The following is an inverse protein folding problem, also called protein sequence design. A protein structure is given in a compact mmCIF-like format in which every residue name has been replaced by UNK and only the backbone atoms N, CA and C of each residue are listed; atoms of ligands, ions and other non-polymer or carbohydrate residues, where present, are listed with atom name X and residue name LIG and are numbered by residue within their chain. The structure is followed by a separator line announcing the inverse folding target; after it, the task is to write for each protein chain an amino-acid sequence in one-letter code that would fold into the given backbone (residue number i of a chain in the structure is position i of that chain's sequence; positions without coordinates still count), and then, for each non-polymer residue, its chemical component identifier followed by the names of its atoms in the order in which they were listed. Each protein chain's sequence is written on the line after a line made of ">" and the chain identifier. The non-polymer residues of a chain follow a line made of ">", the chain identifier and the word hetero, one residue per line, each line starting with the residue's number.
data_IF_460811253319
#
_entry.id   IF_460811253319
#
_cell.length_a   1.000
_cell.length_b   1.000
_cell.length_c   1.000
_cell.angle_alpha   90.00
_cell.angle_beta   90.00
_cell.angle_gamma   90.00
#
_symmetry.space_group_name_H-M   'P 1'
#
loop_
_entity.id
_entity.type
_entity.pdbx_description
1 polymer ?
#
# COMPACT_ATOMS: atom_id res chain seq x y z
N UNK A 1 7.53 31.71 0.73
CA UNK A 1 8.40 31.26 1.58
C UNK A 1 9.87 31.55 1.65
N UNK A 2 10.06 32.04 -0.29
CA UNK A 2 11.49 31.97 -0.49
C UNK A 2 11.90 33.30 -0.13
N UNK A 3 11.01 34.47 -0.34
CA UNK A 3 11.56 35.76 -0.63
C UNK A 3 12.51 36.38 1.14
N UNK A 4 11.97 35.88 2.01
CA UNK A 4 12.62 36.04 3.33
C UNK A 4 14.22 35.52 3.74
N UNK A 5 14.33 33.96 2.95
CA UNK A 5 15.37 33.79 2.78
C UNK A 5 17.02 34.40 1.52
N UNK A 6 16.15 35.07 0.52
CA UNK A 6 16.98 35.71 -0.69
C UNK A 6 17.43 36.74 0.47
N UNK A 7 16.15 37.70 1.18
CA UNK A 7 16.78 38.77 1.85
C UNK A 7 18.00 38.85 2.93
N UNK A 8 17.98 37.88 3.45
CA UNK A 8 18.71 37.33 4.88
C UNK A 8 20.24 37.16 4.07
N UNK A 9 20.41 36.12 3.17
CA UNK A 9 21.57 36.22 2.41
C UNK A 9 22.03 37.53 1.81
N UNK A 10 21.48 38.16 1.41
CA UNK A 10 22.19 40.25 1.12
C UNK A 10 22.43 40.63 1.75
N UNK A 11 21.92 40.14 3.06
CA UNK A 11 21.91 41.09 3.94
C UNK A 11 23.56 41.30 4.82
N UNK A 12 23.71 39.46 4.77
CA UNK A 12 25.14 38.78 5.65
C UNK A 12 26.09 39.19 4.54
N UNK A 13 25.63 39.53 3.28
CA UNK A 13 27.19 39.82 2.28
C UNK A 13 27.21 41.54 2.80
N UNK A 14 26.48 42.24 2.40
CA UNK A 14 26.86 43.50 3.21
C UNK A 14 27.17 44.36 4.63
N UNK A 15 26.89 43.31 5.50
CA UNK A 15 27.27 43.70 6.94
C UNK A 15 28.61 43.12 7.51
N UNK A 16 29.17 42.08 6.52
CA UNK A 16 30.61 41.94 6.26
C UNK A 16 31.21 42.73 5.70
N UNK A 17 32.12 43.68 5.53
CA UNK A 17 33.03 44.62 5.07
C UNK A 17 34.04 43.66 4.88
N UNK A 18 34.79 44.76 3.78
CA UNK A 18 36.15 43.52 3.37
C UNK A 18 37.35 43.96 4.40
N UNK A 19 37.36 43.24 5.85
CA UNK A 19 38.53 43.40 5.79
C UNK A 19 39.37 41.83 5.14
N UNK A 20 39.29 42.01 3.84
CA UNK A 20 40.11 41.20 3.04
C UNK A 20 41.69 41.87 3.31
N UNK A 21 42.65 41.16 3.68
CA UNK A 21 44.11 41.36 3.18
C UNK A 21 44.63 41.20 1.71
N UNK A 22 45.27 42.53 1.30
CA UNK A 22 46.24 42.24 -0.36
C UNK A 22 46.43 41.51 -0.60
N UNK A 23 46.90 40.42 -0.03
CA UNK A 23 47.36 38.60 -0.25
C UNK A 23 45.72 38.08 -0.91
N UNK A 24 44.43 38.33 -0.40
CA UNK A 24 43.57 37.78 -1.52
C UNK A 24 43.21 38.27 -2.77
N UNK A 25 43.27 39.48 -2.94
CA UNK A 25 42.81 39.67 -4.25
C UNK A 25 44.38 39.52 -5.70
N UNK A 26 45.66 39.59 -5.18
CA UNK A 26 46.50 38.87 -5.93
C UNK A 26 46.20 37.46 -6.09
N UNK A 27 45.64 36.73 -5.29
CA UNK A 27 45.43 35.17 -5.39
C UNK A 27 43.90 34.75 -6.90
N UNK A 28 43.93 36.28 -6.59
CA UNK A 28 42.00 35.50 -7.70
C UNK A 28 42.84 36.59 -8.68
N UNK A 29 43.14 37.18 -9.18
CA UNK A 29 43.84 38.25 -10.46
C UNK A 29 45.13 37.21 -11.25
N UNK A 30 46.06 35.78 -10.19
CA UNK A 30 46.10 35.20 -10.73
C UNK A 30 45.24 33.71 -11.06
N UNK A 31 44.40 33.68 -11.24
CA UNK A 31 43.50 32.64 -11.51
C UNK A 31 42.38 32.70 -12.44
N UNK A 32 43.40 33.11 -13.65
CA UNK A 32 42.63 32.91 -15.23
C UNK A 32 41.61 31.73 -14.93
N UNK A 33 40.55 31.83 -15.19
CA UNK A 33 39.26 31.44 -15.23
C UNK A 33 39.21 30.50 -16.36
N UNK A 34 40.48 29.10 -16.11
CA UNK A 34 39.99 28.26 -17.00
C UNK A 34 38.66 27.20 -17.50
N UNK A 35 37.36 27.47 -16.75
CA UNK A 35 36.63 27.60 -17.22
C UNK A 35 35.60 28.37 -18.46
N UNK A 36 36.08 29.22 -18.92
CA UNK A 36 36.21 29.86 -20.01
C UNK A 36 36.46 28.78 -21.10
N UNK A 37 35.95 28.17 -21.46
CA UNK A 37 35.89 27.13 -22.64
C UNK A 37 36.26 28.25 -23.76
N UNK A 38 37.74 28.58 -24.10
CA UNK A 38 38.28 29.00 -25.44
C UNK A 38 36.95 27.95 -26.51
N UNK A 39 36.49 28.87 -27.15
CA UNK A 39 35.42 28.36 -28.46
C UNK A 39 36.31 27.53 -29.47
N UNK A 40 36.90 26.88 -29.71
CA UNK A 40 36.94 26.27 -30.76
C UNK A 40 35.90 25.82 -31.51
N UNK A 41 36.06 26.93 -32.74
CA UNK A 41 34.90 27.20 -33.93
C UNK A 41 34.27 25.71 -34.53
N UNK A 42 34.42 24.22 -33.72
CA UNK A 42 34.60 23.07 -34.89
C UNK A 42 33.78 21.78 -34.42
N UNK A 43 33.05 22.58 -32.80
CA UNK A 43 32.16 21.44 -32.51
C UNK A 43 31.11 21.69 -32.24
N UNK A 44 30.22 22.82 -33.25
CA UNK A 44 29.02 22.67 -33.28
C UNK A 44 28.06 21.77 -33.96
N UNK A 45 28.25 20.64 -34.02
CA UNK A 45 27.75 19.24 -33.97
C UNK A 45 27.31 18.24 -32.49
N UNK A 46 28.10 19.01 -31.48
CA UNK A 46 28.50 17.47 -30.53
C UNK A 46 27.51 17.91 -29.04
N UNK A 47 27.44 19.15 -28.93
CA UNK A 47 26.64 18.89 -27.28
C UNK A 47 25.25 18.70 -27.47
N UNK A 48 24.37 18.70 -28.18
CA UNK A 48 23.13 18.51 -28.46
C UNK A 48 23.09 17.24 -28.91
N UNK A 49 23.55 16.66 -30.19
CA UNK A 49 23.99 15.36 -30.61
C UNK A 49 24.24 14.48 -29.14
N UNK A 50 25.31 14.88 -28.64
CA UNK A 50 25.58 13.74 -26.98
C UNK A 50 24.94 13.39 -26.29
N UNK A 51 23.85 14.72 -26.07
CA UNK A 51 22.98 15.08 -25.04
C UNK A 51 21.26 14.19 -25.31
N UNK A 52 21.43 13.58 -26.63
CA UNK A 52 20.24 13.22 -27.67
C UNK A 52 20.43 11.51 -27.42
N UNK A 53 21.40 11.17 -27.79
CA UNK A 53 21.61 9.77 -27.78
C UNK A 53 21.97 8.81 -26.10
N UNK A 54 22.02 9.64 -25.19
CA UNK A 54 21.83 9.33 -23.92
C UNK A 54 20.75 9.69 -22.92
N UNK A 55 19.63 8.62 -22.22
CA UNK A 55 18.98 9.86 -21.23
C UNK A 55 19.73 9.79 -20.48
N UNK A 56 19.79 11.11 -19.94
CA UNK A 56 20.10 11.32 -18.68
C UNK A 56 19.94 10.60 -17.68
N UNK A 57 20.40 10.59 -16.65
CA UNK A 57 20.46 9.62 -15.47
C UNK A 57 18.62 9.71 -15.09
N UNK A 58 18.33 11.11 -14.50
CA UNK A 58 17.24 11.70 -13.76
C UNK A 58 15.93 10.86 -14.60
N UNK A 59 16.12 11.66 -15.95
CA UNK A 59 14.97 10.89 -16.87
C UNK A 59 14.87 9.25 -16.89
N UNK A 60 15.70 8.77 -16.60
CA UNK A 60 15.95 6.80 -16.45
C UNK A 60 14.90 6.79 -15.06
N UNK A 61 15.25 7.42 -13.94
CA UNK A 61 14.58 7.56 -13.11
C UNK A 61 13.32 7.66 -12.53
N UNK A 62 13.10 8.67 -13.20
CA UNK A 62 11.55 9.40 -13.47
C UNK A 62 11.06 8.13 -14.43
N UNK A 63 11.35 7.33 -15.42
CA UNK A 63 10.98 5.85 -16.14
C UNK A 63 10.52 5.51 -15.38
N UNK A 64 11.43 4.74 -14.09
CA UNK A 64 11.68 3.99 -13.73
C UNK A 64 10.39 4.12 -12.80
N UNK A 65 10.47 4.88 -11.69
CA UNK A 65 9.12 5.93 -10.59
C UNK A 65 7.87 5.60 -11.33
N UNK A 66 7.70 5.84 -12.95
CA UNK A 66 6.38 6.17 -12.95
C UNK A 66 6.32 4.27 -13.76
N UNK A 67 6.93 3.89 -13.96
CA UNK A 67 6.88 2.29 -14.28
C UNK A 67 6.26 1.54 -12.65
N UNK A 68 6.87 1.77 -11.71
CA UNK A 68 7.11 1.31 -10.57
C UNK A 68 5.25 1.86 -10.62
N UNK A 69 5.25 3.12 -10.19
CA UNK A 69 4.08 3.70 -9.99
C UNK A 69 2.45 3.12 -10.03
N UNK A 70 2.57 2.48 -12.06
CA UNK A 70 1.62 1.75 -12.55
C UNK A 70 1.26 0.26 -11.79
N UNK A 71 2.43 -0.17 -11.70
CA UNK A 71 2.71 -1.47 -11.33
C UNK A 71 1.98 -1.91 -9.53
N UNK A 72 2.06 -1.03 -8.79
CA UNK A 72 2.00 -0.50 -7.22
C UNK A 72 0.11 -0.24 -7.89
N UNK A 73 -0.50 0.50 -8.64
CA UNK A 73 -1.57 0.73 -8.97
C UNK A 73 -2.55 -0.72 -9.20
N UNK A 74 -1.51 -1.14 -10.16
CA UNK A 74 -2.47 -2.03 -10.61
C UNK A 74 -2.53 -3.48 -9.60
N UNK A 75 -1.65 -3.33 -8.76
CA UNK A 75 -1.57 -4.62 -7.78
C UNK A 75 -2.19 -4.22 -5.96
N UNK A 76 -2.37 -2.70 -6.23
CA UNK A 76 -3.54 -2.27 -5.34
C UNK A 76 -5.42 -2.43 -5.54
N UNK A 77 -5.48 -2.40 -7.12
CA UNK A 77 -6.35 -2.87 -7.64
C UNK A 77 -7.25 -4.04 -7.26
N UNK A 78 -5.73 -5.16 -7.67
CA UNK A 78 -6.18 -6.39 -7.55
C UNK A 78 -6.49 -7.00 -5.97
N UNK A 79 -6.00 -6.40 -5.00
CA UNK A 79 -5.86 -6.36 -3.44
C UNK A 79 -7.55 -6.02 -2.97
N UNK A 80 -7.64 -5.35 -3.68
CA UNK A 80 -9.08 -4.45 -3.64
C UNK A 80 -10.43 -5.56 -4.01
N UNK A 81 -10.14 -6.07 -5.00
CA UNK A 81 -11.17 -7.32 -5.58
C UNK A 81 -11.16 -8.11 -4.81
N UNK A 82 -9.41 -8.99 -4.18
CA UNK A 82 -9.58 -9.74 -3.74
C UNK A 82 -10.40 -9.72 -2.43
N UNK A 83 -10.02 -8.50 -1.85
CA UNK A 83 -10.87 -8.18 -0.36
C UNK A 83 -11.99 -8.20 -0.19
N UNK A 84 -12.84 -7.53 -1.63
CA UNK A 84 -14.03 -7.47 -2.13
C UNK A 84 -14.82 -8.90 -2.03
N UNK A 85 -14.16 -9.82 -2.52
CA UNK A 85 -14.86 -11.26 -3.09
C UNK A 85 -14.39 -11.74 -1.72
N UNK A 86 -13.24 -12.16 -0.75
CA UNK A 86 -13.67 -12.31 0.64
C UNK A 86 -14.37 -11.71 1.15
N UNK A 87 -14.49 -10.90 1.23
CA UNK A 87 -15.99 -9.98 2.00
C UNK A 87 -17.01 -10.61 1.56
N UNK A 88 -17.66 -11.11 0.68
CA UNK A 88 -18.74 -11.47 0.16
C UNK A 88 -18.71 -13.30 0.70
N UNK A 89 -17.39 -13.88 0.32
CA UNK A 89 -17.50 -15.18 1.10
C UNK A 89 -17.72 -15.43 3.06
N UNK A 90 -17.08 -14.30 3.56
CA UNK A 90 -17.32 -14.42 4.68
C UNK A 90 -18.62 -14.45 5.16
N UNK A 91 -19.67 -13.63 4.08
CA UNK A 91 -20.65 -13.24 4.69
C UNK A 91 -21.79 -14.58 3.90
N UNK A 92 -21.26 -14.87 2.82
CA UNK A 92 -22.22 -16.33 2.78
C UNK A 92 -22.19 -17.38 3.46
N UNK A 93 -20.34 -17.72 3.64
CA UNK A 93 -20.60 -18.79 5.40
C UNK A 93 -20.94 -18.43 6.78
N UNK A 94 -20.95 -17.28 6.83
CA UNK A 94 -21.74 -16.73 8.39
C UNK A 94 -23.29 -17.19 7.99
N UNK A 95 -24.06 -16.87 7.14
CA UNK A 95 -25.72 -17.18 6.13
C UNK A 95 -25.57 -18.42 6.50
N UNK A 96 -24.61 -19.28 6.17
CA UNK A 96 -24.84 -20.88 5.97
C UNK A 96 -24.70 -21.49 7.74
N UNK A 97 -23.81 -21.00 8.39
CA UNK A 97 -24.09 -21.43 9.47
C UNK A 97 -24.79 -20.82 10.44
N UNK A 98 -25.24 -19.75 10.04
CA UNK A 98 -26.86 -19.55 10.77
C UNK A 98 -28.14 -20.32 10.35
N UNK A 99 -28.63 -20.87 9.18
CA UNK A 99 -29.50 -21.76 8.91
C UNK A 99 -28.48 -23.24 9.38
N UNK A 100 -27.58 -23.81 9.91
CA UNK A 100 -27.66 -24.64 9.58
C UNK A 100 -27.80 -24.39 11.47
N UNK A 101 -27.48 -23.78 12.66
CA UNK A 101 -28.09 -23.59 13.58
C UNK A 101 -29.58 -23.59 13.69
N UNK A 102 -29.71 -23.00 13.19
CA UNK A 102 -31.66 -23.10 13.10
C UNK A 102 -31.76 -24.39 12.69
N UNK A 103 -31.43 -25.43 12.35
CA UNK A 103 -31.91 -26.24 11.37
C UNK A 103 -31.62 -27.47 12.63
N UNK A 104 -30.35 -27.25 13.34
CA UNK A 104 -30.11 -28.35 14.46
C UNK A 104 -30.94 -27.86 15.81
N UNK A 105 -31.51 -26.88 16.18
CA UNK A 105 -31.91 -26.59 17.30
C UNK A 105 -33.93 -26.95 17.26
N UNK A 106 -33.96 -26.99 15.71
CA UNK A 106 -35.27 -27.48 15.76
C UNK A 106 -35.11 -29.53 15.67
N UNK A 107 -34.26 -30.00 14.81
CA UNK A 107 -34.21 -31.22 15.15
C UNK A 107 -33.64 -31.59 16.56
N UNK A 108 -33.02 -30.95 17.44
CA UNK A 108 -32.83 -31.00 19.01
C UNK A 108 -34.45 -30.97 19.44
N UNK A 109 -35.43 -29.78 19.40
CA UNK A 109 -36.25 -29.98 19.97
C UNK A 109 -37.20 -31.08 19.94
N UNK A 110 -37.36 -31.38 18.35
CA UNK A 110 -37.93 -32.94 17.92
C UNK A 110 -37.93 -33.90 18.56
N UNK A 111 -36.01 -34.38 18.93
CA UNK A 111 -35.52 -35.29 19.44
C UNK A 111 -36.18 -35.35 20.70
N UNK A 112 -36.13 -34.22 21.52
CA UNK A 112 -36.48 -34.57 23.05
C UNK A 112 -37.88 -34.46 23.05
N UNK A 113 -38.73 -33.58 22.36
CA UNK A 113 -40.27 -34.13 21.98
C UNK A 113 -40.66 -35.29 22.30
N UNK A 114 -39.94 -36.33 20.82
CA UNK A 114 -39.82 -37.98 20.90
C UNK A 114 -39.55 -38.68 21.81
N UNK A 115 -38.37 -37.97 23.01
CA UNK A 115 -37.85 -38.96 23.77
C UNK A 115 -39.04 -38.92 24.83
N UNK A 116 -39.70 -37.73 24.87
CA UNK A 116 -40.74 -37.61 26.04
C UNK A 116 -41.94 -38.36 25.65
N UNK A 117 -42.55 -38.49 24.58
CA UNK A 117 -43.43 -39.37 23.82
C UNK A 117 -43.43 -40.48 24.23
N UNK A 118 -42.07 -41.50 23.94
CA UNK A 118 -41.53 -42.74 24.16
C UNK A 118 -41.55 -43.10 25.67
N UNK A 119 -41.00 -42.25 26.29
CA UNK A 119 -41.39 -42.71 27.79
C UNK A 119 -42.45 -42.83 28.24
N UNK A 120 -43.62 -42.08 27.65
CA UNK A 120 -45.00 -41.71 28.23
C UNK A 120 -45.45 -43.11 28.19
N UNK A 121 -44.92 -43.41 26.25
CA UNK A 121 -45.62 -44.66 25.89
C UNK A 121 -45.47 -45.99 26.57
N UNK A 122 -44.03 -46.28 26.81
CA UNK A 122 -43.69 -47.42 27.67
C UNK A 122 -44.07 -47.48 28.75
N UNK A 123 -44.48 -46.40 29.55
CA UNK A 123 -45.29 -46.22 30.67
C UNK A 123 -46.39 -46.71 30.77
N UNK A 124 -47.21 -46.33 29.81
CA UNK A 124 -48.37 -46.74 29.60
C UNK A 124 -48.89 -48.41 28.88
N UNK A 125 -48.03 -48.46 28.08
CA UNK A 125 -47.52 -50.31 28.14
C UNK A 125 -47.25 -51.16 29.26
N UNK A 126 -46.46 -50.50 30.14
CA UNK A 126 -46.25 -51.50 31.72
C UNK A 126 -47.61 -51.13 32.37
N UNK A 127 -48.83 -49.95 32.20
CA UNK A 127 -49.49 -50.04 32.87
C UNK A 127 -50.85 -51.07 32.58
N UNK A 128 -50.68 -51.17 31.36
CA UNK A 128 -51.75 -51.76 31.07
C UNK A 128 -51.75 -53.00 30.68
N UNK A 129 -50.39 -53.70 31.21
CA UNK A 129 -50.03 -55.34 31.46
C UNK A 129 -49.25 -55.56 29.48
N UNK A 130 -49.59 -55.35 28.96
CA UNK A 130 -49.74 -55.81 28.09
C UNK A 130 -48.25 -56.37 27.46
N UNK A 131 -46.87 -56.11 28.15
CA UNK A 131 -45.73 -56.16 28.42
C UNK A 131 -45.49 -57.82 29.32
N UNK A 132 -46.10 -58.18 29.36
CA UNK A 132 -45.79 -59.95 30.05
C UNK A 132 -46.41 -60.45 29.14
N UNK A 133 -45.69 -61.16 28.33
CA UNK A 133 -46.45 -62.70 27.67
C UNK A 133 -46.08 -63.68 28.39
N UNK A 134 -47.54 -64.02 28.84
CA UNK A 134 -47.64 -65.45 29.85
C UNK A 134 -46.39 -66.69 29.25
N UNK A 135 -46.04 -67.12 29.69
CA UNK A 135 -45.26 -68.54 29.07
C UNK A 135 -46.47 -69.42 29.78
#
# INVERSE_FOLDING_TARGET
>A
MSNAWNQIRRMKILAVGPSMTPEYSQSHDQRVNDNILVSNLETTRSLEEHLQVMPSEIEIIKQDFKKMSLELGRKIKQLEEEKMELGLDVDVQKLEADKLRKGKNKAEEDLDSLKTDYKKLRRSIRTAGLGKTSE
#
